data_IF_518740685228
#
_entry.id   IF_518740685228
#
_cell.length_a   1.000
_cell.length_b   1.000
_cell.length_c   1.000
_cell.angle_alpha   90.00
_cell.angle_beta   90.00
_cell.angle_gamma   90.00
#
_symmetry.space_group_name_H-M   'P 1'
#
loop_
_entity.id
_entity.type
_entity.pdbx_description
1 polymer ?
#
# COMPACT_ATOMS: atom_id res chain seq x y z
N UNK A 1 30.86 -0.19 88.17
CA UNK A 1 32.41 -0.03 88.47
C UNK A 1 32.71 -1.08 87.96
N UNK A 2 33.96 -0.87 86.80
CA UNK A 2 34.73 0.59 86.62
C UNK A 2 35.41 0.04 85.29
N UNK A 3 35.35 1.56 84.24
CA UNK A 3 36.24 1.82 83.70
C UNK A 3 37.87 1.04 82.92
N UNK A 4 38.31 1.29 82.27
CA UNK A 4 37.89 2.16 80.66
C UNK A 4 39.45 1.55 80.29
N UNK A 5 39.63 1.94 78.70
CA UNK A 5 40.53 2.47 77.29
C UNK A 5 41.47 1.19 77.78
N UNK A 6 41.92 0.56 76.61
CA UNK A 6 42.50 1.86 75.10
C UNK A 6 43.24 1.37 73.83
N UNK A 7 43.08 2.62 72.97
CA UNK A 7 43.43 2.46 71.50
C UNK A 7 43.85 1.50 70.55
N UNK A 8 43.71 1.90 69.38
CA UNK A 8 44.61 1.95 68.41
C UNK A 8 45.48 0.20 67.37
N UNK A 9 44.86 0.96 65.82
CA UNK A 9 45.45 0.74 64.77
C UNK A 9 45.43 -0.56 64.32
N UNK A 10 44.65 -1.14 63.05
CA UNK A 10 44.42 -1.77 62.68
C UNK A 10 45.18 -1.67 61.56
N UNK A 11 45.99 -3.56 61.44
CA UNK A 11 46.48 -4.47 60.46
C UNK A 11 47.09 -3.21 58.95
N UNK A 12 48.18 -2.83 58.88
CA UNK A 12 49.32 -3.48 57.55
C UNK A 12 49.49 -4.75 57.46
N UNK A 13 49.30 -5.68 56.81
CA UNK A 13 50.48 -6.87 56.20
C UNK A 13 49.86 -7.62 54.96
N UNK A 14 50.40 -6.93 53.47
CA UNK A 14 50.35 -7.33 52.39
C UNK A 14 50.69 -8.83 52.13
N UNK A 15 49.80 -9.55 51.18
CA UNK A 15 49.70 -11.08 50.51
C UNK A 15 49.59 -10.93 49.11
N UNK A 16 50.08 -11.04 48.00
CA UNK A 16 49.40 -10.88 47.42
C UNK A 16 49.07 -12.32 46.76
N UNK A 17 47.41 -12.17 46.12
CA UNK A 17 46.64 -13.14 45.62
C UNK A 17 46.87 -13.08 44.32
N UNK A 18 47.04 -13.71 43.13
CA UNK A 18 46.59 -13.67 41.78
C UNK A 18 45.52 -13.96 41.35
N UNK A 19 44.54 -13.09 40.48
CA UNK A 19 43.24 -13.32 40.31
C UNK A 19 43.22 -13.56 38.93
N UNK A 20 43.14 -15.62 39.11
CA UNK A 20 42.70 -15.89 37.58
C UNK A 20 41.87 -15.33 37.47
N UNK A 21 42.05 -14.46 36.16
CA UNK A 21 40.44 -13.46 35.20
C UNK A 21 40.06 -14.71 34.28
N UNK A 22 39.16 -15.35 34.49
CA UNK A 22 38.04 -15.92 33.70
C UNK A 22 37.95 -15.15 32.33
N UNK A 23 38.62 -15.29 31.22
CA UNK A 23 38.11 -14.73 30.28
C UNK A 23 36.92 -15.43 29.49
N UNK A 24 35.86 -15.15 29.29
CA UNK A 24 35.01 -15.60 28.89
C UNK A 24 35.43 -15.88 27.58
N UNK A 25 35.36 -16.34 26.99
CA UNK A 25 35.33 -16.53 25.34
C UNK A 25 34.54 -16.10 24.24
N UNK A 26 34.57 -14.89 24.08
CA UNK A 26 33.41 -14.26 22.49
C UNK A 26 33.78 -15.04 21.99
N UNK A 27 32.24 -16.07 21.53
CA UNK A 27 32.01 -16.70 20.14
C UNK A 27 32.16 -15.57 19.19
N UNK A 28 32.67 -16.01 18.05
CA UNK A 28 33.15 -14.91 17.09
C UNK A 28 31.13 -15.00 16.09
N UNK A 29 31.83 -13.91 16.52
CA UNK A 29 30.12 -12.87 15.63
C UNK A 29 30.30 -13.31 14.41
N UNK A 30 28.77 -14.09 13.88
CA UNK A 30 28.97 -14.47 12.68
C UNK A 30 28.30 -13.23 11.90
N UNK A 31 29.06 -12.81 11.05
CA UNK A 31 28.77 -12.21 10.22
C UNK A 31 27.59 -12.13 8.95
N UNK A 32 26.90 -11.75 9.07
CA UNK A 32 26.02 -11.85 8.27
C UNK A 32 26.28 -12.20 6.18
N UNK A 33 25.92 -12.88 5.87
CA UNK A 33 26.27 -13.27 4.90
C UNK A 33 25.32 -12.84 3.65
N UNK A 34 26.09 -11.97 3.36
CA UNK A 34 25.24 -10.41 2.47
C UNK A 34 24.65 -11.74 1.51
N UNK A 35 23.50 -11.69 1.52
CA UNK A 35 22.81 -12.00 -0.13
C UNK A 35 23.33 -11.25 -1.08
N UNK A 36 23.32 -11.77 -2.27
CA UNK A 36 24.06 -10.97 -3.55
C UNK A 36 22.82 -10.39 -4.25
N UNK A 37 22.78 -8.95 -3.89
CA UNK A 37 21.49 -7.98 -4.26
C UNK A 37 21.70 -8.23 -5.49
N UNK A 38 20.25 -8.70 -6.25
CA UNK A 38 20.26 -8.90 -7.66
C UNK A 38 20.45 -7.39 -8.23
N UNK A 39 21.32 -6.97 -9.30
CA UNK A 39 21.51 -5.53 -9.76
C UNK A 39 19.72 -5.51 -9.91
N UNK A 40 19.60 -4.37 -9.13
CA UNK A 40 18.02 -3.66 -9.08
C UNK A 40 18.65 -2.99 -10.60
N UNK A 41 17.86 -3.19 -11.63
CA UNK A 41 17.50 -2.87 -13.06
C UNK A 41 16.76 -1.51 -12.56
N UNK A 42 17.87 -0.47 -13.09
CA UNK A 42 17.47 0.81 -12.96
C UNK A 42 16.22 0.82 -14.02
N UNK A 43 15.20 1.88 -12.76
CA UNK A 43 13.94 2.90 -13.67
C UNK A 43 14.33 3.46 -14.73
N UNK A 44 14.16 3.41 -15.62
CA UNK A 44 14.20 3.97 -17.04
C UNK A 44 13.18 5.81 -16.38
N UNK A 45 13.68 6.72 -16.83
CA UNK A 45 13.12 7.76 -16.75
C UNK A 45 11.48 8.15 -18.05
N UNK A 46 10.66 8.42 -18.12
CA UNK A 46 9.99 8.88 -18.91
C UNK A 46 9.15 10.36 -18.48
N UNK A 47 9.19 10.94 -19.84
CA UNK A 47 9.15 12.73 -19.39
C UNK A 47 7.79 12.28 -19.92
N UNK A 48 6.91 13.28 -18.84
CA UNK A 48 5.23 13.33 -18.64
C UNK A 48 4.86 14.99 -18.80
N UNK A 49 6.32 15.47 -19.05
CA UNK A 49 5.99 17.40 -18.19
C UNK A 49 5.09 17.62 -19.80
N UNK A 50 5.18 17.34 -20.77
CA UNK A 50 3.88 17.40 -21.94
C UNK A 50 2.56 17.43 -21.50
N UNK A 51 2.46 16.18 -21.16
CA UNK A 51 1.13 15.83 -20.58
C UNK A 51 0.52 16.62 -19.19
N UNK A 52 1.86 17.01 -18.15
CA UNK A 52 1.13 17.87 -17.53
C UNK A 52 0.97 19.43 -17.59
N UNK A 53 1.77 20.11 -18.82
CA UNK A 53 2.35 20.96 -19.43
C UNK A 53 0.72 21.18 -19.97
N UNK A 54 -0.55 20.45 -21.12
CA UNK A 54 -1.39 20.21 -21.62
C UNK A 54 -2.85 20.46 -20.92
N UNK A 55 -2.39 19.85 -19.84
CA UNK A 55 -3.58 19.23 -18.80
C UNK A 55 -3.57 20.02 -17.27
N UNK A 56 -2.41 20.70 -16.95
CA UNK A 56 -2.30 21.28 -15.48
C UNK A 56 -1.52 19.92 -15.08
N UNK A 57 -1.81 20.33 -13.30
CA UNK A 57 -1.79 19.29 -12.39
C UNK A 57 -0.31 18.67 -12.51
N UNK A 58 -0.27 17.46 -11.51
CA UNK A 58 1.16 16.74 -11.05
C UNK A 58 1.00 15.66 -11.09
N UNK A 59 1.43 15.09 -11.91
CA UNK A 59 1.45 13.69 -12.18
C UNK A 59 2.80 12.53 -11.87
N UNK A 60 2.24 11.48 -11.08
CA UNK A 60 3.39 10.47 -10.51
C UNK A 60 3.21 9.15 -11.18
N UNK A 61 4.06 8.46 -11.56
CA UNK A 61 3.56 7.36 -12.62
C UNK A 61 4.80 6.20 -12.38
N UNK A 62 4.44 5.14 -12.66
CA UNK A 62 5.24 3.96 -12.59
C UNK A 62 4.69 2.58 -12.99
N UNK A 63 5.60 2.13 -13.96
CA UNK A 63 5.09 0.94 -14.93
C UNK A 63 6.65 0.02 -14.75
N UNK A 64 5.98 -1.28 -14.14
CA UNK A 64 6.76 -2.34 -14.12
C UNK A 64 6.80 -3.83 -14.58
N UNK A 65 7.33 -4.03 -16.14
CA UNK A 65 6.73 -5.06 -16.80
C UNK A 65 7.78 -6.49 -16.24
N UNK A 66 6.84 -7.22 -15.42
CA UNK A 66 7.36 -8.64 -14.88
C UNK A 66 7.66 -9.37 -15.92
N UNK A 67 7.48 -9.29 -17.36
CA UNK A 67 8.14 -10.52 -18.18
C UNK A 67 9.59 -9.94 -18.36
N UNK A 68 9.90 -8.52 -18.78
CA UNK A 68 11.46 -8.02 -18.99
C UNK A 68 11.82 -7.61 -18.04
N UNK A 69 11.51 -7.55 -16.50
CA UNK A 69 12.00 -6.40 -15.42
C UNK A 69 12.58 -5.50 -15.68
N UNK A 70 11.47 -4.56 -17.26
CA UNK A 70 11.94 -3.30 -16.88
C UNK A 70 11.05 -2.38 -16.24
N UNK A 71 11.36 -1.35 -16.09
CA UNK A 71 10.69 -0.13 -15.69
C UNK A 71 10.94 1.19 -16.04
N UNK A 72 9.41 1.96 -16.53
CA UNK A 72 9.97 3.04 -16.56
C UNK A 72 9.00 4.25 -15.48
N UNK A 73 9.63 5.51 -15.03
CA UNK A 73 8.87 6.14 -14.11
C UNK A 73 8.61 7.50 -14.48
N UNK A 74 7.98 8.22 -13.69
CA UNK A 74 7.66 9.97 -13.24
C UNK A 74 7.25 10.28 -12.20
N UNK A 75 8.36 11.15 -11.40
CA UNK A 75 7.67 11.34 -9.61
C UNK A 75 8.01 9.96 -8.61
N UNK A 76 8.76 9.24 -9.49
CA UNK A 76 8.10 7.94 -8.99
C UNK A 76 8.48 7.92 -7.67
N UNK A 77 9.67 8.43 -6.47
CA UNK A 77 9.59 8.92 -5.19
C UNK A 77 9.18 9.99 -4.76
N UNK A 78 7.84 10.49 -5.52
CA UNK A 78 7.04 11.97 -4.53
C UNK A 78 5.82 11.56 -3.90
N UNK A 79 5.52 12.38 -3.39
CA UNK A 79 4.39 11.27 -2.78
C UNK A 79 3.02 12.50 -3.18
N UNK A 80 1.82 11.22 -3.44
CA UNK A 80 -0.02 11.84 -3.67
C UNK A 80 -0.60 11.14 -2.86
N UNK A 81 -1.71 11.70 -2.32
CA UNK A 81 -2.58 11.13 -2.05
C UNK A 81 -2.99 10.04 -2.88
N UNK A 82 -3.19 9.49 -1.67
CA UNK A 82 -3.87 7.76 -2.29
C UNK A 82 -5.36 7.54 -2.63
N UNK A 83 -6.38 8.68 -1.75
CA UNK A 83 -7.85 8.61 -2.30
C UNK A 83 -8.22 6.85 -1.89
N UNK A 84 -9.36 6.88 -2.65
CA UNK A 84 -9.66 5.46 -2.34
C UNK A 84 -8.73 4.08 -3.16
N UNK A 85 -7.46 4.15 -3.44
CA UNK A 85 -6.63 3.31 -3.84
C UNK A 85 -6.44 2.30 -2.82
N UNK A 86 -6.34 2.70 -1.76
CA UNK A 86 -5.91 2.36 -0.13
C UNK A 86 -7.17 0.83 -0.05
N UNK A 87 -7.64 1.08 -0.09
CA UNK A 87 -9.28 0.26 -0.10
C UNK A 87 -9.26 -1.22 -0.75
N UNK A 88 -7.99 -1.59 -1.70
CA UNK A 88 -7.80 -2.93 -1.96
C UNK A 88 -6.61 -3.21 -0.97
N UNK A 89 -5.83 -2.47 -0.76
CA UNK A 89 -4.89 -2.90 0.62
C UNK A 89 -5.22 -3.58 1.57
N UNK A 90 -6.82 -2.27 1.97
CA UNK A 90 -7.89 -2.79 3.04
C UNK A 90 -8.22 -4.33 2.93
N UNK A 91 -8.49 -4.22 2.08
CA UNK A 91 -9.51 -5.84 1.67
C UNK A 91 -7.85 -6.69 1.69
N UNK A 92 -6.99 -6.64 1.37
CA UNK A 92 -5.76 -7.31 1.63
C UNK A 92 -5.54 -7.44 3.46
N UNK A 93 -5.80 -7.01 3.79
CA UNK A 93 -5.00 -6.42 5.36
C UNK A 93 -6.30 -7.31 6.24
N UNK A 94 -7.35 -7.47 5.76
CA UNK A 94 -8.38 -7.83 6.02
C UNK A 94 -8.56 -9.53 6.11
N UNK A 95 -8.18 -10.15 4.40
CA UNK A 95 -7.54 -11.12 4.43
C UNK A 95 -6.54 -11.85 4.78
N UNK A 96 -5.55 -11.01 5.73
CA UNK A 96 -4.40 -11.63 6.14
C UNK A 96 -5.29 -11.54 7.37
N UNK A 97 -5.47 -11.11 8.46
CA UNK A 97 -6.51 -11.41 9.60
C UNK A 97 -7.76 -12.72 9.67
N UNK A 98 -8.32 -12.84 8.20
CA UNK A 98 -9.40 -13.97 8.42
C UNK A 98 -8.30 -15.33 8.26
N UNK A 99 -7.05 -15.07 7.76
CA UNK A 99 -6.03 -16.28 7.60
C UNK A 99 -5.45 -16.37 8.68
N UNK A 100 -5.41 -16.05 9.49
CA UNK A 100 -4.61 -15.62 10.64
C UNK A 100 -5.68 -16.42 11.94
N UNK A 101 -7.31 -16.53 11.33
CA UNK A 101 -8.07 -16.72 12.62
C UNK A 101 -8.63 -15.73 13.62
N UNK A 102 -8.30 -14.25 12.63
CA UNK A 102 -8.65 -13.12 13.76
C UNK A 102 -9.88 -12.16 13.41
N UNK A 103 -10.37 -12.45 12.27
CA UNK A 103 -11.54 -12.44 11.57
C UNK A 103 -12.16 -13.29 11.02
N UNK A 104 -13.72 -13.21 10.51
CA UNK A 104 -14.13 -14.63 9.72
C UNK A 104 -14.61 -13.66 8.33
N UNK A 105 -14.62 -13.88 7.37
CA UNK A 105 -15.40 -13.59 6.29
C UNK A 105 -16.73 -13.52 6.64
N UNK A 106 -17.83 -14.50 6.51
CA UNK A 106 -18.84 -14.11 7.55
C UNK A 106 -19.66 -14.04 8.09
N UNK A 107 -18.70 -12.79 9.27
CA UNK A 107 -18.78 -12.06 10.28
C UNK A 107 -20.06 -10.91 9.89
N UNK A 108 -21.16 -11.14 10.36
CA UNK A 108 -22.29 -9.81 9.82
C UNK A 108 -21.99 -8.47 10.93
N UNK A 109 -21.67 -7.22 9.98
CA UNK A 109 -21.72 -6.01 10.74
C UNK A 109 -22.75 -5.29 10.40
N UNK A 110 -23.49 -5.19 11.31
CA UNK A 110 -24.82 -4.19 11.28
C UNK A 110 -24.65 -2.79 10.52
N UNK A 111 -25.54 -2.32 9.52
CA UNK A 111 -25.35 -0.98 9.14
C UNK A 111 -26.29 -0.02 9.36
N UNK A 112 -25.33 1.16 10.07
CA UNK A 112 -26.63 1.89 10.28
C UNK A 112 -26.12 3.47 9.65
N UNK A 113 -27.73 4.52 9.47
CA UNK A 113 -27.82 5.47 9.18
C UNK A 113 -26.01 6.20 9.76
N UNK A 114 -25.90 6.08 10.33
CA UNK A 114 -24.76 6.92 11.26
C UNK A 114 -23.06 6.58 10.71
N UNK A 115 -23.21 5.11 9.76
CA UNK A 115 -22.08 4.84 9.22
C UNK A 115 -21.96 5.81 7.82
N UNK A 116 -22.99 6.38 7.53
CA UNK A 116 -22.91 7.03 6.25
C UNK A 116 -22.50 7.95 5.69
N UNK A 117 -21.38 7.70 4.93
CA UNK A 117 -20.45 8.85 4.34
C UNK A 117 -20.95 8.91 2.88
N UNK A 118 -20.15 10.01 1.79
CA UNK A 118 -20.78 10.26 0.16
C UNK A 118 -20.02 8.85 -0.08
N UNK A 119 -20.73 8.35 -1.17
CA UNK A 119 -20.22 7.11 -2.23
C UNK A 119 -20.37 5.99 -1.22
N UNK A 120 -22.17 5.59 -1.25
CA UNK A 120 -22.65 4.88 -0.54
C UNK A 120 -23.33 3.67 -1.14
N UNK A 121 -22.48 3.25 -2.38
CA UNK A 121 -23.76 2.37 -3.70
C UNK A 121 -24.13 1.22 -2.83
N UNK A 122 -23.57 0.27 -1.85
CA UNK A 122 -23.64 -0.81 -1.59
C UNK A 122 -24.35 -0.54 0.39
N UNK A 123 -23.55 0.01 1.42
CA UNK A 123 -23.99 0.11 2.33
C UNK A 123 -25.39 1.12 2.26
N UNK A 124 -25.62 2.12 1.71
CA UNK A 124 -27.09 2.91 1.85
C UNK A 124 -28.02 2.08 1.48
N UNK A 125 -28.26 1.29 0.38
CA UNK A 125 -29.51 0.30 0.20
C UNK A 125 -29.67 -0.63 1.65
N UNK A 126 -28.25 -0.98 2.08
CA UNK A 126 -28.51 -2.17 3.64
C UNK A 126 -28.65 -1.24 4.83
N UNK A 127 -29.08 -0.25 4.95
CA UNK A 127 -29.22 0.60 5.91
C UNK A 127 -30.49 -0.10 6.94
N UNK A 128 -30.00 -0.54 8.18
CA UNK A 128 -31.01 -1.60 8.90
C UNK A 128 -30.81 -2.77 9.05
N UNK A 129 -30.07 -3.49 7.98
CA UNK A 129 -29.48 -4.64 7.84
C UNK A 129 -28.23 -5.03 8.73
N UNK A 130 -27.76 -6.15 8.15
CA UNK A 130 -26.21 -6.38 8.05
C UNK A 130 -25.70 -6.75 6.60
N UNK A 131 -24.05 -6.68 6.80
CA UNK A 131 -23.63 -7.21 5.33
C UNK A 131 -22.15 -7.91 5.86
N UNK A 132 -21.73 -9.02 5.31
CA UNK A 132 -20.79 -10.03 5.75
C UNK A 132 -19.45 -9.09 5.62
N UNK A 133 -18.46 -9.10 6.04
CA UNK A 133 -17.14 -8.78 6.01
C UNK A 133 -16.87 -8.94 4.83
N UNK A 134 -17.01 -10.26 4.20
CA UNK A 134 -16.55 -10.32 2.86
C UNK A 134 -17.42 -9.88 1.68
N UNK A 135 -18.39 -9.51 2.27
CA UNK A 135 -19.73 -8.54 1.27
C UNK A 135 -19.09 -6.99 1.10
N UNK A 136 -18.26 -6.70 2.31
CA UNK A 136 -18.07 -5.12 2.64
C UNK A 136 -16.79 -4.99 1.86
N UNK A 137 -15.73 -6.23 1.98
CA UNK A 137 -14.38 -6.14 1.31
C UNK A 137 -14.90 -5.96 -0.17
N UNK A 138 -15.63 -6.38 -0.70
CA UNK A 138 -15.79 -6.57 -2.67
C UNK A 138 -16.71 -5.14 -2.36
N UNK A 139 -17.10 -4.60 -1.61
CA UNK A 139 -17.43 -3.31 -2.01
C UNK A 139 -16.70 -2.21 -2.04
N UNK A 140 -15.73 -2.27 -0.96
CA UNK A 140 -14.66 -1.28 -1.19
C UNK A 140 -13.62 -1.38 -2.44
N UNK A 141 -13.46 -2.62 -2.73
CA UNK A 141 -12.53 -3.03 -4.01
C UNK A 141 -13.24 -2.31 -5.29
N UNK A 142 -14.80 -3.56 -5.82
CA UNK A 142 -15.36 -3.19 -6.50
C UNK A 142 -15.76 -1.82 -7.22
N UNK A 143 -16.53 -1.03 -5.76
CA UNK A 143 -17.25 0.40 -6.30
C UNK A 143 -17.13 1.14 -5.25
N UNK A 144 -15.76 0.73 -4.93
CA UNK A 144 -15.15 1.73 -4.17
C UNK A 144 -16.00 2.39 -2.86
N UNK A 145 -16.83 1.59 -1.91
CA UNK A 145 -18.03 2.07 -1.20
C UNK A 145 -17.45 2.72 0.05
N UNK A 146 -17.43 3.91 0.69
CA UNK A 146 -16.72 4.87 1.90
C UNK A 146 -17.33 4.04 2.84
N UNK A 147 -18.35 3.67 3.68
CA UNK A 147 -18.91 3.70 4.66
C UNK A 147 -18.41 2.33 4.88
N UNK A 148 -18.61 1.26 4.07
CA UNK A 148 -17.67 0.12 4.03
C UNK A 148 -16.07 0.09 3.72
N UNK A 149 -15.28 1.24 3.69
CA UNK A 149 -14.03 1.12 4.12
C UNK A 149 -13.92 1.52 5.24
N UNK A 150 -14.25 2.55 5.90
CA UNK A 150 -14.78 2.74 7.61
C UNK A 150 -15.20 1.81 8.78
N UNK A 151 -15.81 1.35 7.83
CA UNK A 151 -16.15 -0.08 8.70
C UNK A 151 -15.65 -1.48 9.00
N UNK A 152 -14.90 -1.44 7.54
CA UNK A 152 -13.78 -2.51 7.91
C UNK A 152 -12.10 -1.76 8.53
N UNK A 153 -12.16 -0.62 8.11
CA UNK A 153 -10.69 -0.10 9.02
C UNK A 153 -11.12 -0.39 10.34
N UNK A 154 -12.18 0.41 10.55
CA UNK A 154 -12.36 0.09 12.53
C UNK A 154 -12.77 -1.43 13.13
N UNK A 155 -13.18 -2.00 12.03
CA UNK A 155 -13.32 -3.85 12.81
C UNK A 155 -11.58 -4.49 12.68
N UNK A 156 -10.49 -3.86 11.90
CA UNK A 156 -9.38 -4.39 11.56
C UNK A 156 -8.15 -3.45 12.97
N UNK A 157 -8.78 -2.70 13.58
CA UNK A 157 -8.22 -2.08 14.20
C UNK A 157 -7.71 -0.71 14.30
N UNK A 158 -8.60 0.59 13.16
CA UNK A 158 -8.56 1.24 12.61
C UNK A 158 -6.89 1.97 12.17
N UNK A 159 -6.60 2.72 12.07
CA UNK A 159 -5.37 4.01 11.15
C UNK A 159 -4.48 2.77 11.45
N UNK A 160 -3.88 2.90 12.70
CA UNK A 160 -2.91 2.67 13.57
C UNK A 160 -2.26 0.54 12.43
N UNK A 161 -3.36 -0.23 12.54
CA UNK A 161 -3.77 -1.33 12.47
C UNK A 161 -3.21 -1.16 10.27
N UNK A 162 -4.05 -0.25 10.12
CA UNK A 162 -3.71 -0.04 8.27
C UNK A 162 -2.45 0.64 8.36
N UNK A 163 -1.47 1.26 9.42
CA UNK A 163 -0.25 1.61 8.99
C UNK A 163 0.56 0.63 8.96
N UNK A 164 0.19 -0.35 10.09
CA UNK A 164 1.29 -1.89 10.50
C UNK A 164 0.70 -2.63 9.64
N UNK A 165 0.00 -2.60 8.42
CA UNK A 165 -0.44 -3.67 7.54
C UNK A 165 0.76 -3.14 6.10
N UNK A 166 1.14 -2.07 6.03
CA UNK A 166 1.71 -1.43 5.09
C UNK A 166 3.16 -1.40 5.64
N UNK A 167 4.13 -1.43 6.91
CA UNK A 167 4.68 -2.09 7.34
C UNK A 167 5.11 -2.90 7.13
N UNK A 168 3.93 -3.98 7.40
CA UNK A 168 4.15 -5.72 7.68
C UNK A 168 4.25 -6.26 5.66
N UNK A 169 4.01 -5.01 4.67
CA UNK A 169 4.65 -5.51 3.43
C UNK A 169 5.54 -5.21 2.59
N UNK A 170 6.66 -4.68 3.88
CA UNK A 170 8.00 -3.60 3.37
C UNK A 170 8.02 -2.21 2.70
N UNK A 171 6.19 -1.47 3.64
CA UNK A 171 6.01 -0.35 3.41
C UNK A 171 5.97 0.47 4.48
N UNK A 172 7.59 1.32 4.42
CA UNK A 172 7.47 2.54 5.66
C UNK A 172 7.23 3.57 5.47
N UNK A 173 6.80 3.91 4.12
CA UNK A 173 6.62 4.96 3.09
C UNK A 173 5.40 5.66 3.32
N UNK A 174 4.41 4.90 3.44
CA UNK A 174 2.97 5.35 3.31
C UNK A 174 2.53 5.48 4.48
N UNK A 175 1.78 6.45 4.35
CA UNK A 175 1.11 7.51 5.53
C UNK A 175 -0.52 7.22 5.87
N UNK A 176 -0.91 6.74 6.71
CA UNK A 176 -2.09 6.78 6.85
C UNK A 176 -2.80 7.93 7.89
N UNK A 177 -3.66 8.68 7.98
CA UNK A 177 -4.05 9.24 8.96
C UNK A 177 -5.68 9.71 9.11
N UNK A 178 -6.53 9.22 8.38
CA UNK A 178 -8.13 10.22 8.37
C UNK A 178 -9.03 8.73 7.75
N UNK A 179 -10.21 9.03 8.30
CA UNK A 179 -10.72 7.70 7.96
C UNK A 179 -11.43 8.45 6.29
N UNK A 180 -12.41 8.13 5.71
CA UNK A 180 -13.06 8.41 4.45
C UNK A 180 -14.00 9.31 5.28
N UNK A 181 -14.68 10.18 4.45
CA UNK A 181 -13.60 10.80 3.44
C UNK A 181 -12.80 11.81 3.38
N UNK A 182 -12.09 12.28 4.56
CA UNK A 182 -11.26 13.22 4.97
C UNK A 182 -9.79 13.09 4.57
N UNK A 183 -9.47 11.51 4.00
CA UNK A 183 -8.59 10.98 3.33
C UNK A 183 -8.44 11.43 2.27
N UNK A 184 -9.02 11.73 1.71
CA UNK A 184 -9.28 12.09 -0.01
C UNK A 184 -8.44 13.87 -0.08
N UNK A 185 -8.24 14.43 0.96
CA UNK A 185 -7.90 15.96 0.99
C UNK A 185 -6.10 16.22 0.83
N UNK A 186 -5.87 17.09 0.04
CA UNK A 186 -4.47 17.42 -0.88
C UNK A 186 -4.30 18.15 0.97
N UNK A 187 -3.25 17.74 1.82
CA UNK A 187 -3.04 18.19 2.90
C UNK A 187 -1.54 17.56 3.63
N UNK A 188 -0.59 18.77 3.00
CA UNK A 188 0.64 17.71 3.14
C UNK A 188 0.66 16.18 2.86
N UNK A 189 1.69 15.98 3.62
CA UNK A 189 2.45 14.58 3.57
C UNK A 189 0.74 13.32 4.23
N UNK A 190 -0.06 13.72 4.41
CA UNK A 190 -1.47 12.85 5.48
C UNK A 190 -1.67 11.88 4.06
N UNK A 191 -2.01 10.53 4.36
CA UNK A 191 -2.90 9.93 3.48
C UNK A 191 -1.91 9.67 2.26
N UNK A 192 -0.59 9.95 2.37
CA UNK A 192 0.44 9.70 1.04
C UNK A 192 0.94 8.60 0.79
N UNK A 193 1.06 7.99 -0.65
CA UNK A 193 1.89 6.73 -1.14
C UNK A 193 2.73 7.78 -2.08
N UNK A 194 4.15 6.80 -2.44
CA UNK A 194 5.06 6.54 -3.51
C UNK A 194 4.16 6.38 -4.84
N UNK A 195 4.34 6.84 -6.13
CA UNK A 195 4.03 5.47 -7.06
C UNK A 195 5.24 4.39 -6.93
N UNK A 196 6.08 4.44 -6.94
CA UNK A 196 7.32 3.21 -6.99
C UNK A 196 6.73 2.22 -5.63
N UNK A 197 6.81 2.99 -4.21
CA UNK A 197 6.07 2.23 -3.08
C UNK A 197 4.61 1.03 -3.86
N UNK A 198 3.92 2.02 -4.54
CA UNK A 198 3.00 0.95 -4.72
C UNK A 198 2.80 0.00 -5.68
N UNK A 199 3.49 0.70 -6.58
CA UNK A 199 4.06 -0.62 -7.87
C UNK A 199 4.75 -1.89 -6.65
N UNK A 200 5.94 -1.57 -6.02
CA UNK A 200 6.29 -2.23 -4.89
C UNK A 200 5.00 -3.44 -4.01
N UNK A 201 4.79 -2.56 -3.68
CA UNK A 201 3.56 -3.28 -2.40
C UNK A 201 2.20 -3.84 -3.77
N UNK A 202 2.44 -3.80 -4.75
CA UNK A 202 1.25 -4.38 -5.41
C UNK A 202 1.96 -5.94 -5.98
N UNK A 203 3.75 -5.35 -6.10
CA UNK A 203 4.45 -6.89 -6.45
C UNK A 203 4.29 -7.86 -5.34
N UNK A 204 4.46 -7.51 -4.35
CA UNK A 204 4.71 -7.84 -3.03
C UNK A 204 3.38 -8.72 -2.75
N UNK A 205 2.37 -8.53 -3.15
CA UNK A 205 0.78 -8.75 -2.69
C UNK A 205 0.28 -9.71 -3.83
N UNK A 206 0.85 -9.62 -5.22
CA UNK A 206 -0.08 -10.41 -5.89
C UNK A 206 1.19 -11.59 -6.79
N UNK A 207 2.44 -10.96 -7.41
CA UNK A 207 3.63 -11.58 -7.54
C UNK A 207 4.33 -12.34 -7.00
N UNK A 208 5.07 -12.00 -5.97
CA UNK A 208 6.03 -12.12 -4.85
C UNK A 208 5.56 -13.69 -4.40
N UNK A 209 7.01 -14.90 -4.27
CA UNK A 209 6.19 -16.03 -3.82
C UNK A 209 5.74 -15.89 -2.03
N UNK A 210 6.64 -14.61 -1.65
CA UNK A 210 6.74 -14.30 -0.10
C UNK A 210 5.54 -14.03 0.73
N UNK A 211 4.44 -13.65 -0.61
CA UNK A 211 2.96 -12.83 -0.06
C UNK A 211 2.75 -13.40 1.09
N UNK A 212 1.75 -11.85 1.92
CA UNK A 212 1.14 -12.74 2.96
C UNK A 212 0.02 -13.20 2.61
N UNK A 213 -0.44 -13.33 1.62
CA UNK A 213 -2.03 -13.63 1.05
C UNK A 213 -1.65 -14.99 0.55
N UNK A 214 -2.59 -16.29 1.03
CA UNK A 214 -3.09 -17.40 0.44
C UNK A 214 -2.98 -17.08 -1.50
N UNK A 215 -3.04 -18.05 -2.24
CA UNK A 215 -3.78 -17.99 -3.69
C UNK A 215 -5.12 -17.98 -3.78
N UNK A 216 -5.88 -18.11 -2.46
CA UNK A 216 -7.48 -17.89 -2.70
C UNK A 216 -7.66 -16.49 -2.56
N UNK A 217 -7.07 -15.85 -1.90
CA UNK A 217 -7.38 -14.46 -1.12
C UNK A 217 -6.68 -13.31 -1.78
N UNK A 218 -5.85 -14.36 -2.89
CA UNK A 218 -5.10 -13.37 -4.06
C UNK A 218 -5.94 -13.63 -5.51
N UNK A 219 -6.77 -14.75 -5.46
CA UNK A 219 -7.71 -14.99 -6.72
C UNK A 219 -8.97 -14.40 -6.57
N UNK A 220 -9.30 -13.78 -5.39
CA UNK A 220 -10.51 -13.33 -4.86
C UNK A 220 -10.32 -11.90 -4.79
N UNK A 221 -9.49 -11.23 -4.23
CA UNK A 221 -9.08 -10.18 -4.76
C UNK A 221 -8.87 -9.23 -6.28
N UNK A 222 -7.89 -10.21 -6.84
CA UNK A 222 -7.71 -10.03 -8.43
C UNK A 222 -9.12 -10.06 -9.07
N UNK A 223 -10.18 -11.04 -8.70
CA UNK A 223 -11.11 -11.27 -9.45
C UNK A 223 -12.10 -9.91 -9.21
N UNK A 224 -12.18 -9.35 -7.78
CA UNK A 224 -12.88 -8.24 -7.82
C UNK A 224 -12.47 -6.79 -8.36
N UNK A 225 -10.54 -6.83 -8.77
CA UNK A 225 -10.01 -5.70 -9.22
C UNK A 225 -10.59 -5.72 -10.25
N UNK A 226 -10.56 -6.76 -11.39
CA UNK A 226 -11.01 -6.82 -12.47
C UNK A 226 -12.45 -6.62 -13.10
N UNK A 227 -13.41 -6.99 -12.53
CA UNK A 227 -15.01 -6.67 -12.38
C UNK A 227 -15.34 -5.07 -11.30
N UNK A 228 -14.42 -4.23 -11.26
CA UNK A 228 -14.60 -3.15 -10.53
C UNK A 228 -14.97 -2.52 -11.66
N UNK A 229 -16.26 -1.66 -12.20
CA UNK A 229 -16.83 -0.76 -13.15
C UNK A 229 -16.04 0.58 -12.88
N UNK A 230 -15.68 0.81 -12.02
CA UNK A 230 -14.94 2.36 -11.81
C UNK A 230 -13.60 2.68 -12.64
N UNK A 231 -13.50 4.18 -13.11
CA UNK A 231 -12.45 4.21 -14.21
C UNK A 231 -12.40 3.31 -15.47
N UNK A 232 -13.04 3.19 -15.93
CA UNK A 232 -12.90 2.36 -17.23
C UNK A 232 -11.89 3.50 -18.43
N UNK A 233 -12.08 4.46 -18.40
CA UNK A 233 -11.08 5.77 -18.91
C UNK A 233 -10.03 5.62 -18.52
N UNK A 234 -9.00 5.07 -17.64
CA UNK A 234 -8.34 5.50 -17.07
C UNK A 234 -7.52 4.67 -16.96
N UNK A 235 -6.30 3.29 -16.27
CA UNK A 235 -5.74 2.27 -16.82
C UNK A 235 -6.10 1.39 -18.00
N UNK A 236 -7.69 0.79 -17.70
CA UNK A 236 -8.31 0.34 -18.70
C UNK A 236 -8.19 1.50 -20.11
N UNK A 237 -8.79 2.83 -20.21
CA UNK A 237 -8.62 3.18 -21.46
C UNK A 237 -6.98 3.67 -21.92
N UNK A 238 -6.37 3.09 -21.28
CA UNK A 238 -4.80 2.95 -21.54
C UNK A 238 -4.32 1.93 -22.35
N UNK A 239 -4.87 0.68 -21.89
CA UNK A 239 -4.32 -0.29 -22.16
C UNK A 239 -4.31 -0.76 -23.45
N UNK A 240 -3.43 -1.69 -24.03
CA UNK A 240 -3.78 -2.09 -25.61
C UNK A 240 -4.98 -3.14 -25.85
N UNK A 241 -5.62 -3.20 -27.19
CA UNK A 241 -7.08 -3.72 -27.02
C UNK A 241 -6.37 -5.34 -27.05
N UNK A 242 -7.38 -6.33 -26.00
CA UNK A 242 -6.83 -7.95 -25.81
C UNK A 242 -6.70 -7.78 -24.12
N UNK A 243 -6.00 -6.45 -23.48
CA UNK A 243 -5.62 -6.78 -22.44
C UNK A 243 -6.91 -6.75 -21.23
N UNK A 244 -6.06 -7.45 -20.25
CA UNK A 244 -7.05 -7.25 -18.87
C UNK A 244 -6.81 -6.33 -18.05
N UNK A 245 -6.94 -5.68 -17.56
CA UNK A 245 -7.01 -4.41 -16.56
C UNK A 245 -7.94 -5.37 -15.00
N UNK A 246 -7.15 -5.42 -13.84
CA UNK A 246 -7.13 -5.75 -12.55
C UNK A 246 -6.30 -4.36 -12.16
N UNK A 247 -7.72 -3.50 -11.50
CA UNK A 247 -7.19 -1.95 -10.80
C UNK A 247 -8.24 -1.63 -9.72
N UNK A 248 -7.72 -0.92 -9.03
CA UNK A 248 -8.64 0.12 -8.19
C UNK A 248 -8.01 1.17 -8.63
N UNK A 249 -9.05 2.08 -8.40
CA UNK A 249 -9.42 4.00 -8.39
C UNK A 249 -9.28 4.25 -7.58
N UNK A 250 -8.70 5.80 -7.52
CA UNK A 250 -9.05 6.57 -6.40
C UNK A 250 -9.16 7.85 -6.78
N UNK A 251 -10.30 8.69 -6.03
CA UNK A 251 -10.79 9.75 -6.40
C UNK A 251 -11.19 10.76 -5.15
N UNK A 252 -10.37 11.84 -5.29
CA UNK A 252 -10.55 13.10 -4.28
C UNK A 252 -11.67 14.31 -5.19
N UNK A 253 -12.35 14.55 -4.56
CA UNK A 253 -13.52 15.91 -4.78
C UNK A 253 -12.50 17.15 -4.89
N UNK A 254 -11.56 17.51 -5.26
CA UNK A 254 -10.86 18.14 -5.11
C UNK A 254 -9.43 18.21 -6.04
N UNK A 255 -9.13 17.44 -6.86
CA UNK A 255 -8.56 17.23 -7.80
C UNK A 255 -7.88 15.81 -7.98
N UNK A 256 -7.39 15.30 -6.98
CA UNK A 256 -6.74 13.77 -7.07
C UNK A 256 -7.54 12.68 -7.58
N UNK A 257 -6.94 12.46 -8.48
CA UNK A 257 -7.70 11.24 -9.90
C UNK A 257 -5.98 9.79 -9.54
N UNK A 258 -6.86 8.75 -9.57
CA UNK A 258 -5.67 8.11 -9.59
C UNK A 258 -5.88 6.28 -10.00
N UNK A 259 -5.47 5.98 -10.37
CA UNK A 259 -5.31 4.13 -10.74
C UNK A 259 -4.05 3.63 -10.71
N UNK A 260 -4.38 2.68 -9.77
CA UNK A 260 -3.40 1.25 -9.69
C UNK A 260 -3.83 0.06 -10.33
N UNK A 261 -2.79 -0.87 -10.73
CA UNK A 261 -3.08 -2.19 -10.75
C UNK A 261 -2.32 -3.00 -12.00
N UNK A 262 -2.68 -4.05 -12.03
CA UNK A 262 -2.28 -5.10 -13.09
C UNK A 262 -2.68 -5.40 -14.55
N UNK A 263 -1.77 -4.73 -15.11
CA UNK A 263 -2.33 -5.05 -16.62
C UNK A 263 -1.86 -6.21 -17.39
N UNK A 264 -2.67 -7.42 -17.77
CA UNK A 264 -2.38 -8.37 -18.10
C UNK A 264 -2.24 -8.16 -20.10
N UNK A 265 -1.29 -8.19 -20.32
CA UNK A 265 -1.24 -9.08 -22.11
C UNK A 265 -2.28 -10.55 -22.58
N UNK A 266 -2.73 -10.47 -23.52
CA UNK A 266 -2.87 -12.26 -24.08
C UNK A 266 -2.02 -13.06 -23.96
N UNK A 267 -0.82 -12.94 -23.62
CA UNK A 267 0.25 -13.87 -23.36
C UNK A 267 1.09 -13.36 -22.88
N UNK A 268 1.78 -13.68 -21.55
CA UNK A 268 2.79 -13.36 -20.74
C UNK A 268 2.74 -12.84 -19.44
N UNK A 269 3.49 -12.15 -18.72
CA UNK A 269 3.37 -11.70 -17.79
C UNK A 269 2.96 -10.39 -17.24
N UNK A 270 2.25 -10.08 -16.41
CA UNK A 270 1.41 -8.79 -16.42
C UNK A 270 2.25 -7.63 -16.39
N UNK A 271 2.18 -6.52 -16.62
CA UNK A 271 2.54 -4.78 -16.18
C UNK A 271 2.22 -4.27 -14.53
N UNK A 272 2.52 -4.24 -13.96
CA UNK A 272 2.58 -3.33 -12.81
C UNK A 272 2.24 -2.43 -12.66
N UNK A 273 1.11 -1.87 -13.09
CA UNK A 273 1.15 0.10 -12.68
C UNK A 273 0.70 1.08 -11.38
N UNK A 274 0.90 1.93 -11.32
CA UNK A 274 0.71 3.08 -10.45
C UNK A 274 1.27 4.73 -10.89
N UNK A 275 -0.47 5.17 -11.06
CA UNK A 275 -0.86 6.26 -11.54
C UNK A 275 -1.71 6.81 -10.59
N UNK A 276 -0.49 8.07 -9.81
CA UNK A 276 -1.46 9.33 -8.98
C UNK A 276 -1.60 10.62 -9.84
N UNK A 277 -2.57 11.39 -9.94
CA UNK A 277 -2.47 12.52 -10.93
C UNK A 277 -3.33 13.31 -9.54
N UNK A 278 -2.38 14.54 -9.51
CA UNK A 278 -3.40 15.77 -8.53
C UNK A 278 -3.84 16.70 -9.75
N UNK A 279 -4.78 16.46 -10.24
CA UNK A 279 -5.52 17.26 -11.01
C UNK A 279 -5.79 18.62 -10.39
N UNK A 280 -5.86 19.98 -11.03
CA UNK A 280 -6.61 21.17 -10.66
C UNK A 280 -8.17 21.20 -10.74
N UNK A 281 -9.20 21.89 -9.86
CA UNK A 281 -10.05 22.30 -9.99
C UNK A 281 -10.84 23.29 -11.47
N UNK A 282 -9.46 22.84 -12.81
CA UNK A 282 -10.22 23.64 -13.55
C UNK A 282 -10.39 22.43 -14.75
N UNK A 283 -9.73 21.16 -14.23
CA UNK A 283 -10.04 20.12 -15.25
C UNK A 283 -11.27 18.97 -14.92
N UNK A 284 -12.02 18.87 -16.15
CA UNK A 284 -13.08 17.73 -15.79
C UNK A 284 -12.98 16.43 -15.25
N UNK A 285 -13.34 15.77 -14.66
CA UNK A 285 -13.24 13.92 -14.28
C UNK A 285 -12.58 13.30 -15.46
N UNK A 286 -13.53 13.35 -16.32
CA UNK A 286 -13.04 12.68 -17.87
C UNK A 286 -11.93 13.49 -18.24
N UNK A 287 -11.08 14.84 -18.54
CA UNK A 287 -10.17 15.20 -18.63
C UNK A 287 -8.95 14.32 -17.92
N UNK A 288 -9.29 14.37 -16.19
CA UNK A 288 -8.26 13.77 -15.72
C UNK A 288 -7.89 12.00 -15.89
N UNK A 289 -9.16 11.20 -16.23
CA UNK A 289 -9.32 10.01 -16.77
C UNK A 289 -8.48 10.06 -17.76
N UNK A 290 -8.95 10.83 -18.98
CA UNK A 290 -7.71 10.87 -19.99
C UNK A 290 -6.07 11.02 -19.54
N UNK A 291 -5.54 11.96 -18.79
CA UNK A 291 -4.48 11.82 -18.64
C UNK A 291 -3.93 10.51 -18.09
N UNK A 292 -4.98 9.58 -17.01
CA UNK A 292 -4.14 8.29 -16.29
C UNK A 292 -3.94 7.32 -17.81
N UNK A 293 -5.11 7.21 -19.01
CA UNK A 293 -5.02 6.52 -20.32
C UNK A 293 -3.78 7.06 -21.10
N UNK A 294 -3.32 8.19 -20.96
CA UNK A 294 -2.44 8.76 -22.16
C UNK A 294 -0.97 8.26 -21.34
N UNK A 295 -0.90 8.68 -20.34
CA UNK A 295 0.48 8.42 -18.91
C UNK A 295 0.68 6.76 -19.16
N UNK A 296 0.03 5.97 -19.22
CA UNK A 296 -0.54 4.18 -19.61
C UNK A 296 -0.19 4.09 -20.97
N UNK A 297 -0.80 4.41 -21.92
CA UNK A 297 -0.56 4.17 -23.55
C UNK A 297 1.08 4.76 -23.73
N UNK A 298 1.32 5.76 -23.28
CA UNK A 298 2.61 6.11 -23.44
C UNK A 298 3.72 5.06 -22.72
N UNK A 299 3.43 4.82 -21.45
CA UNK A 299 4.75 4.01 -20.61
C UNK A 299 4.66 2.41 -20.97
N UNK A 300 3.44 2.05 -21.66
CA UNK A 300 3.73 0.57 -22.06
C UNK A 300 4.29 0.34 -23.29
N UNK A 301 4.31 1.64 -24.23
CA UNK A 301 4.83 1.93 -25.88
C UNK A 301 6.37 1.85 -25.49
N UNK A 302 7.04 3.00 -24.38
CA UNK A 302 8.04 2.49 -24.09
C UNK A 302 8.74 1.64 -23.65
N UNK A 303 7.66 0.49 -23.27
CA UNK A 303 8.33 -0.78 -22.75
C UNK A 303 7.88 -1.78 -23.52
N UNK A 304 7.97 -1.43 -25.34
CA UNK A 304 7.65 -2.12 -26.23
C UNK A 304 6.60 -2.78 -26.64
N UNK A 305 5.46 -1.89 -25.74
CA UNK A 305 3.76 -2.52 -26.60
C UNK A 305 3.19 -1.79 -26.65
N UNK A 306 2.38 -2.08 -28.43
CA UNK A 306 1.77 -1.46 -29.37
C UNK A 306 0.36 -1.66 -28.93
#
# INVERSE_FOLDING_TARGET
MTTGMDRRSVLTSLGAIGVMGCSRQAAPDATPKSQPERPAVAMQAIDFSALETRNGGRLGFVALDMERGASVGWRAAERFVYCSTFKMYLAAATFVRIQDGRETADRMIPITRADMVNHAPVTEPAIGSSLSVDRLMQAVVEVSDNPAANLLLKANGGIEAMQNFYRSIGDDSTTVNRFEPEMNRLDGDKDTIQPAQSVANLQRLFLDPASPLTTDSQARLLRWMFESPTGADRLKGGAPTGWQVAHKTGTGGYGPTNDIGLLYPPTGKPVIVAAYYHATSRTSAAANDAVIADATRLALKALGYD
#
